data_IF_829490775984
#
_entry.id   IF_829490775984
#
_cell.length_a   1.000
_cell.length_b   1.000
_cell.length_c   1.000
_cell.angle_alpha   90.00
_cell.angle_beta   90.00
_cell.angle_gamma   90.00
#
_symmetry.space_group_name_H-M   'P 1'
#
loop_
_entity.id
_entity.type
_entity.pdbx_description
1 polymer ?
#
# COMPACT_ATOMS: atom_id res chain seq x y z
N UNK A 1 27.63 22.33 22.12
CA UNK A 1 26.75 22.26 21.08
C UNK A 1 26.74 23.31 20.20
N UNK A 2 27.35 22.25 19.26
CA UNK A 2 27.30 23.32 17.26
C UNK A 2 25.83 23.52 17.10
N UNK A 3 25.82 24.66 16.36
CA UNK A 3 24.32 25.02 15.37
C UNK A 3 23.99 24.15 13.82
N UNK A 4 22.86 24.30 14.14
CA UNK A 4 22.56 23.01 13.16
C UNK A 4 23.49 23.73 11.44
N UNK A 5 23.75 24.89 11.38
CA UNK A 5 24.82 24.88 9.65
C UNK A 5 26.21 24.84 9.74
N UNK A 6 26.84 24.32 11.27
CA UNK A 6 28.12 24.07 11.11
C UNK A 6 28.07 22.03 10.61
N UNK A 7 26.88 21.47 11.39
CA UNK A 7 26.77 20.06 10.79
C UNK A 7 26.71 19.73 9.45
N UNK A 8 26.38 21.13 8.54
CA UNK A 8 25.98 21.27 7.11
C UNK A 8 27.61 21.41 6.55
N UNK A 9 28.19 22.12 6.66
CA UNK A 9 29.41 22.01 6.32
C UNK A 9 30.44 20.90 6.54
N UNK A 10 30.47 20.19 7.47
CA UNK A 10 31.22 18.99 7.86
C UNK A 10 30.93 17.87 6.63
N UNK A 11 29.45 17.93 6.71
CA UNK A 11 29.13 16.39 5.09
C UNK A 11 29.12 16.68 4.02
N UNK A 12 29.65 18.35 3.65
CA UNK A 12 30.27 18.42 2.67
C UNK A 12 31.39 18.50 2.31
N UNK A 13 32.39 18.71 3.27
CA UNK A 13 33.66 18.35 3.58
C UNK A 13 34.16 16.81 3.23
N UNK A 14 33.28 15.98 3.99
CA UNK A 14 33.20 14.04 4.18
C UNK A 14 33.14 13.84 2.67
N UNK A 15 31.93 14.51 1.32
CA UNK A 15 31.75 13.81 0.63
C UNK A 15 33.01 14.54 -0.97
N UNK A 16 33.64 15.07 -0.06
CA UNK A 16 34.92 15.42 -1.36
C UNK A 16 35.97 14.74 -0.90
N UNK A 17 36.44 14.29 -0.06
CA UNK A 17 37.52 13.71 0.07
C UNK A 17 37.19 12.26 -0.30
N UNK A 18 36.34 11.60 -0.99
CA UNK A 18 35.78 10.54 -1.73
C UNK A 18 35.87 10.01 -3.03
N UNK A 19 36.15 11.27 -3.44
CA UNK A 19 35.79 11.26 -5.42
C UNK A 19 37.26 11.91 -5.69
N UNK A 20 38.56 11.47 -5.33
CA UNK A 20 39.48 11.49 -6.16
C UNK A 20 41.00 10.82 -5.73
N UNK A 21 41.22 9.92 -6.28
CA UNK A 21 42.39 9.06 -6.94
C UNK A 21 41.53 7.71 -7.33
N UNK A 22 42.32 6.93 -8.26
CA UNK A 22 43.43 6.79 -9.69
C UNK A 22 43.14 6.24 -10.45
N UNK A 23 43.78 6.39 -11.86
CA UNK A 23 44.24 5.88 -12.65
C UNK A 23 45.32 5.42 -12.42
N UNK A 24 46.25 4.18 -12.35
CA UNK A 24 47.47 4.08 -12.47
C UNK A 24 47.64 2.44 -13.37
N UNK A 25 48.05 2.37 -14.46
CA UNK A 25 48.57 1.29 -15.23
C UNK A 25 49.64 0.14 -14.37
N UNK A 26 49.76 -0.83 -15.09
CA UNK A 26 50.83 -1.62 -14.94
C UNK A 26 50.73 -3.36 -14.96
N UNK A 27 51.07 -3.68 -15.91
CA UNK A 27 51.13 -5.13 -16.78
C UNK A 27 51.19 -5.98 -17.68
N UNK A 28 52.21 -5.79 -18.65
CA UNK A 28 52.04 -6.49 -20.06
C UNK A 28 52.57 -8.33 -19.91
N UNK A 29 51.30 -9.00 -20.35
CA UNK A 29 51.69 -9.98 -20.41
C UNK A 29 51.32 -10.43 -21.61
N UNK A 30 52.07 -10.69 -22.86
CA UNK A 30 51.69 -10.91 -24.45
C UNK A 30 51.73 -12.86 -24.05
N UNK A 31 50.19 -12.74 -24.62
CA UNK A 31 49.75 -14.29 -24.69
C UNK A 31 49.56 -14.27 -26.37
N UNK A 32 49.87 -14.91 -27.21
CA UNK A 32 49.54 -15.16 -28.85
C UNK A 32 49.20 -16.66 -28.30
N UNK A 33 47.80 -16.90 -28.58
CA UNK A 33 47.62 -17.99 -29.98
C UNK A 33 46.23 -18.26 -30.54
N UNK A 34 45.45 -17.97 -31.67
CA UNK A 34 45.34 -18.70 -32.28
C UNK A 34 43.51 -18.88 -32.04
N UNK A 35 43.06 -17.94 -33.08
CA UNK A 35 42.21 -18.31 -33.65
C UNK A 35 40.66 -18.80 -33.58
N UNK A 36 39.64 -18.47 -33.97
CA UNK A 36 38.39 -18.73 -33.46
C UNK A 36 37.28 -17.72 -33.48
N UNK A 37 36.76 -17.42 -34.32
CA UNK A 37 35.34 -16.92 -35.06
C UNK A 37 34.35 -15.67 -33.95
N UNK A 38 34.02 -14.43 -34.41
CA UNK A 38 33.53 -13.97 -34.22
C UNK A 38 32.26 -14.04 -34.07
N UNK A 39 31.73 -14.60 -32.83
CA UNK A 39 30.25 -14.87 -32.11
C UNK A 39 30.11 -13.62 -32.37
N UNK A 40 28.91 -12.67 -33.09
CA UNK A 40 27.95 -11.47 -32.95
C UNK A 40 26.98 -11.83 -31.90
N UNK A 41 26.85 -11.49 -30.77
CA UNK A 41 25.54 -11.60 -30.14
C UNK A 41 24.71 -10.64 -30.59
N UNK A 42 24.17 -11.79 -31.18
CA UNK A 42 22.29 -11.14 -31.80
C UNK A 42 21.57 -10.76 -30.55
N UNK A 43 21.47 -9.63 -30.17
CA UNK A 43 20.16 -9.47 -29.25
C UNK A 43 19.31 -10.05 -29.86
N UNK A 44 18.57 -10.91 -28.94
CA UNK A 44 17.24 -11.41 -29.19
C UNK A 44 16.48 -10.47 -28.33
N UNK A 45 15.78 -9.31 -28.96
CA UNK A 45 15.04 -8.78 -28.22
C UNK A 45 13.77 -9.55 -28.23
N UNK A 46 13.39 -10.68 -27.18
CA UNK A 46 12.54 -11.30 -27.05
C UNK A 46 11.06 -10.18 -26.32
N UNK A 47 10.81 -9.79 -27.53
CA UNK A 47 9.77 -9.14 -27.05
C UNK A 47 8.18 -10.31 -27.00
N UNK A 48 8.10 -10.73 -25.84
CA UNK A 48 7.13 -11.23 -25.14
C UNK A 48 6.24 -10.06 -25.16
N UNK A 49 5.43 -10.03 -25.61
CA UNK A 49 3.83 -9.48 -25.29
C UNK A 49 3.59 -10.26 -24.10
N UNK A 50 3.83 -9.77 -22.44
CA UNK A 50 3.09 -10.18 -21.69
C UNK A 50 1.56 -10.42 -21.29
N UNK A 51 1.07 -11.55 -21.75
CA UNK A 51 -0.08 -11.59 -21.99
C UNK A 51 -0.58 -11.08 -20.26
N UNK A 52 -1.62 -10.20 -20.51
CA UNK A 52 -2.40 -9.20 -19.26
C UNK A 52 -2.86 -10.86 -18.55
N UNK A 53 -2.78 -11.55 -17.46
CA UNK A 53 -3.13 -12.42 -16.97
C UNK A 53 -5.04 -11.96 -16.78
N UNK A 54 -5.46 -12.71 -17.56
CA UNK A 54 -7.02 -12.67 -17.28
C UNK A 54 -7.65 -13.10 -16.06
N UNK A 55 -7.37 -13.38 -15.23
CA UNK A 55 -7.86 -13.15 -13.46
C UNK A 55 -7.44 -12.04 -13.27
N UNK A 56 -8.42 -12.15 -11.62
CA UNK A 56 -8.52 -10.94 -10.72
C UNK A 56 -7.35 -11.40 -9.86
N UNK A 57 -6.11 -10.27 -9.88
CA UNK A 57 -5.32 -10.77 -8.87
C UNK A 57 -5.20 -10.24 -7.79
N UNK A 58 -4.40 -10.74 -6.28
CA UNK A 58 -5.19 -10.01 -4.82
C UNK A 58 -3.00 -10.58 -4.72
N UNK A 59 -2.88 -9.22 -4.39
CA UNK A 59 -1.19 -8.83 -4.22
C UNK A 59 -0.73 -8.26 -2.86
N UNK A 60 -1.26 -8.58 -1.65
CA UNK A 60 -0.29 -8.06 -0.29
C UNK A 60 1.02 -7.76 -0.45
N UNK A 61 1.36 -6.20 -0.09
CA UNK A 61 2.25 -5.87 -0.25
C UNK A 61 2.56 -5.55 1.49
N UNK A 62 1.81 -5.70 2.41
CA UNK A 62 2.27 -5.66 3.94
C UNK A 62 0.85 -6.11 4.48
N UNK A 63 1.51 -6.25 5.89
CA UNK A 63 0.11 -6.33 6.55
C UNK A 63 -0.27 -8.38 6.85
N UNK A 64 0.95 -8.96 6.20
CA UNK A 64 0.51 -10.54 5.86
C UNK A 64 1.63 -11.19 6.70
N UNK A 65 1.60 -11.88 7.69
CA UNK A 65 2.51 -12.74 8.96
C UNK A 65 3.20 -11.41 9.52
N UNK A 66 2.60 -10.62 9.76
CA UNK A 66 3.18 -9.22 11.20
C UNK A 66 1.99 -8.50 11.32
N UNK A 67 2.01 -7.33 12.27
CA UNK A 67 1.09 -6.81 12.28
C UNK A 67 1.56 -5.24 11.98
N UNK A 68 0.54 -4.59 11.52
CA UNK A 68 1.05 -2.98 10.33
C UNK A 68 1.32 -3.03 8.82
N UNK A 69 1.29 -1.81 9.02
CA UNK A 69 1.67 -1.40 7.32
C UNK A 69 0.73 -2.02 6.76
N UNK A 70 -0.84 -2.08 6.72
CA UNK A 70 -1.38 -2.62 5.26
C UNK A 70 -1.46 -2.39 4.51
N UNK A 71 -1.62 -3.34 3.37
CA UNK A 71 -1.42 -2.56 2.17
C UNK A 71 -1.70 -3.88 1.05
N UNK A 72 -2.81 -3.83 0.20
CA UNK A 72 -3.09 -4.96 -0.21
C UNK A 72 -3.75 -4.23 -1.79
N UNK A 73 -2.78 -4.87 -3.09
CA UNK A 73 -3.17 -4.34 -4.39
C UNK A 73 -4.11 -5.56 -5.42
N UNK A 74 -5.00 -4.92 -5.48
CA UNK A 74 -6.09 -6.03 -6.51
C UNK A 74 -5.55 -5.12 -7.90
N UNK A 75 -5.61 -6.17 -8.62
CA UNK A 75 -5.60 -6.31 -9.62
C UNK A 75 -5.95 -6.93 -11.38
N UNK A 76 -6.63 -6.27 -11.97
CA UNK A 76 -7.71 -7.39 -13.30
C UNK A 76 -7.57 -6.11 -13.99
N UNK A 77 -6.86 -7.00 -15.06
CA UNK A 77 -6.70 -6.49 -16.82
C UNK A 77 -5.55 -5.20 -16.43
N UNK A 78 -6.08 -4.24 -16.72
CA UNK A 78 -5.05 -2.88 -16.86
C UNK A 78 -5.41 -2.11 -15.72
N UNK A 79 -6.32 -2.02 -14.82
CA UNK A 79 -6.84 -1.70 -13.82
C UNK A 79 -6.80 -2.22 -12.09
N UNK A 80 -6.05 -1.02 -11.59
CA UNK A 80 -5.55 -1.53 -10.16
C UNK A 80 -6.11 -0.69 -9.51
N UNK A 81 -6.48 -1.38 -8.00
CA UNK A 81 -6.70 -0.47 -6.69
C UNK A 81 -6.34 -1.19 -5.76
N UNK A 82 -6.15 -0.03 -4.57
CA UNK A 82 -5.23 -0.28 -4.18
C UNK A 82 -6.24 -0.28 -2.07
N UNK A 83 -5.55 -1.20 -1.33
CA UNK A 83 -6.69 -0.74 -0.35
C UNK A 83 -5.49 -0.47 0.79
N UNK A 84 -5.40 0.51 1.53
CA UNK A 84 -4.24 1.11 2.43
C UNK A 84 -3.29 0.94 2.27
N UNK A 85 -2.67 2.20 3.04
CA UNK A 85 -1.24 2.15 2.71
C UNK A 85 -0.87 2.48 4.07
N UNK A 86 -0.49 1.38 4.97
CA UNK A 86 0.14 1.37 6.67
C UNK A 86 1.15 1.80 6.46
N UNK A 87 1.49 2.27 7.82
CA UNK A 87 3.06 1.72 8.54
C UNK A 87 3.18 0.97 9.34
N UNK A 88 4.64 0.66 9.85
CA UNK A 88 4.86 -0.36 10.84
C UNK A 88 6.16 0.35 11.89
N UNK A 89 5.49 0.44 13.30
CA UNK A 89 6.30 1.08 13.77
C UNK A 89 7.66 -0.21 14.07
N UNK A 90 8.96 0.46 14.17
CA UNK A 90 10.38 -0.11 14.23
C UNK A 90 10.03 -1.30 15.34
N UNK A 91 11.29 -2.80 15.81
CA UNK A 91 11.25 -3.25 16.40
C UNK A 91 12.58 -2.89 17.27
N UNK A 92 12.78 -3.10 19.05
CA UNK A 92 13.61 -2.49 20.00
C UNK A 92 15.00 -2.63 19.19
N UNK A 93 15.28 -3.51 17.87
CA UNK A 93 16.58 -3.85 17.29
C UNK A 93 17.16 -3.19 16.32
N UNK A 94 15.96 -2.40 16.07
CA UNK A 94 16.13 -1.09 14.95
C UNK A 94 16.66 0.25 15.36
N UNK A 95 17.54 0.58 15.78
CA UNK A 95 17.96 1.59 15.85
C UNK A 95 18.67 2.63 14.94
N UNK A 96 17.68 3.85 14.95
CA UNK A 96 17.60 4.71 13.71
C UNK A 96 16.62 4.65 12.63
N UNK A 97 15.54 3.83 12.38
CA UNK A 97 14.41 3.64 12.04
C UNK A 97 12.85 4.28 12.73
N UNK A 98 12.65 5.05 12.25
CA UNK A 98 11.39 5.66 13.39
C UNK A 98 10.21 5.01 12.35
N UNK A 99 10.00 4.10 11.09
CA UNK A 99 8.76 3.72 10.77
C UNK A 99 9.15 2.62 9.33
N UNK A 100 8.79 1.77 9.06
CA UNK A 100 8.87 0.78 8.01
C UNK A 100 7.38 1.20 6.97
N UNK A 101 7.53 0.73 5.55
CA UNK A 101 6.43 0.92 4.87
C UNK A 101 6.16 -0.04 3.82
N UNK A 102 5.49 -0.40 3.17
CA UNK A 102 4.95 -1.39 2.22
C UNK A 102 6.30 -1.12 0.55
N UNK A 103 7.28 -2.40 0.41
CA UNK A 103 7.58 -2.34 -0.77
C UNK A 103 6.67 -1.80 -2.50
N UNK A 104 6.58 -0.98 -2.55
CA UNK A 104 5.80 -0.41 -3.74
C UNK A 104 6.59 -0.86 -5.17
N UNK A 105 7.66 -1.56 -5.30
CA UNK A 105 8.41 -2.01 -6.41
C UNK A 105 7.67 -2.79 -7.58
N UNK A 106 6.73 -3.91 -7.24
CA UNK A 106 5.64 -4.47 -8.06
C UNK A 106 4.64 -3.19 -8.69
N UNK A 107 4.40 -1.84 -8.36
CA UNK A 107 3.39 -0.86 -9.25
C UNK A 107 4.41 -0.17 -10.13
N UNK A 108 5.69 -0.52 -10.24
CA UNK A 108 6.80 0.39 -10.64
C UNK A 108 6.75 0.11 -12.33
N UNK A 109 6.00 1.25 -12.79
CA UNK A 109 6.08 1.77 -14.23
C UNK A 109 4.45 0.93 -14.31
N UNK A 110 4.06 1.11 -13.83
CA UNK A 110 2.05 0.51 -13.57
C UNK A 110 1.21 2.32 -12.62
N UNK A 111 1.90 3.24 -12.68
CA UNK A 111 1.08 4.06 -11.70
C UNK A 111 -0.05 4.46 -12.62
N UNK A 112 0.13 4.46 -13.83
CA UNK A 112 -1.13 5.13 -14.73
C UNK A 112 -2.45 3.79 -14.60
N UNK A 113 -1.81 2.78 -14.28
CA UNK A 113 -2.90 1.37 -13.93
C UNK A 113 -3.64 1.93 -12.47
N UNK A 114 -3.21 2.50 -11.86
CA UNK A 114 -4.12 2.37 -10.52
C UNK A 114 -5.20 3.87 -10.44
N UNK A 115 -6.54 3.16 -10.48
CA UNK A 115 -7.73 4.21 -10.64
C UNK A 115 -7.75 4.56 -9.43
N UNK A 116 -7.26 4.24 -8.07
CA UNK A 116 -7.37 4.53 -6.83
C UNK A 116 -7.33 3.91 -5.52
N UNK A 117 -6.88 5.03 -4.34
CA UNK A 117 -6.83 4.02 -2.98
C UNK A 117 -7.73 3.87 -2.58
N UNK A 118 -8.17 2.87 -1.71
CA UNK A 118 -9.39 3.08 -0.66
C UNK A 118 -8.80 3.16 0.49
N UNK A 119 -9.17 3.88 1.53
CA UNK A 119 -8.59 3.48 2.62
C UNK A 119 -9.85 3.08 3.78
N UNK A 120 -9.59 1.96 4.43
CA UNK A 120 -10.59 1.41 5.05
C UNK A 120 -11.12 2.60 6.22
N UNK A 121 -9.95 3.08 6.97
CA UNK A 121 -10.55 3.97 8.23
C UNK A 121 -9.38 4.36 8.51
N UNK A 122 -8.81 4.94 9.84
CA UNK A 122 -8.11 5.75 10.16
C UNK A 122 -6.50 5.83 11.23
N UNK A 123 -6.45 4.23 10.74
CA UNK A 123 -5.17 4.05 12.09
C UNK A 123 -3.93 3.87 11.47
N UNK A 124 -2.77 4.29 11.84
CA UNK A 124 -1.51 4.93 11.62
C UNK A 124 -0.99 3.40 10.36
N UNK A 125 -1.37 2.36 10.93
CA UNK A 125 -1.34 1.30 10.37
C UNK A 125 -2.32 0.68 8.81
N UNK A 126 -2.82 1.77 8.87
CA UNK A 126 -3.27 1.92 7.52
C UNK A 126 -3.18 2.91 6.85
N UNK A 127 -3.02 4.47 7.27
CA UNK A 127 -2.82 5.40 6.63
C UNK A 127 -1.38 6.00 6.39
N UNK A 128 -0.50 5.40 7.71
CA UNK A 128 0.83 5.72 7.72
C UNK A 128 1.95 6.37 6.69
N UNK A 129 1.45 5.14 5.93
CA UNK A 129 2.51 5.62 4.69
C UNK A 129 2.02 6.27 3.47
N UNK A 130 0.62 6.51 3.78
CA UNK A 130 0.28 7.41 2.18
C UNK A 130 0.73 8.86 2.01
N UNK A 131 1.50 9.86 2.67
CA UNK A 131 2.00 10.73 2.39
C UNK A 131 3.90 10.11 1.55
N UNK A 132 4.02 9.17 1.79
CA UNK A 132 5.31 8.29 1.02
C UNK A 132 4.77 7.88 -0.22
N UNK A 133 3.87 6.59 -0.25
CA UNK A 133 3.51 5.89 -1.53
C UNK A 133 3.03 6.72 -2.27
N UNK A 134 1.66 8.08 -2.04
CA UNK A 134 0.87 8.56 -2.41
C UNK A 134 1.54 9.72 -3.61
N UNK A 135 3.47 9.89 -3.35
CA UNK A 135 3.79 10.70 -3.76
C UNK A 135 4.85 9.88 -5.25
N UNK A 136 5.47 8.77 -4.61
CA UNK A 136 5.44 7.89 -5.33
C UNK A 136 5.26 7.57 -6.79
N UNK A 137 4.01 7.12 -6.10
CA UNK A 137 2.50 6.54 -7.42
C UNK A 137 2.08 7.81 -8.16
N UNK A 138 2.65 8.89 -7.91
CA UNK A 138 1.72 10.21 -8.85
C UNK A 138 0.34 10.78 -8.44
N UNK A 139 0.12 10.38 -7.03
CA UNK A 139 -1.09 11.14 -6.38
C UNK A 139 -2.09 10.36 -7.05
N UNK A 140 -2.62 9.17 -7.14
CA UNK A 140 -4.14 8.50 -7.64
C UNK A 140 -4.54 9.00 -6.81
N UNK A 141 -6.14 9.13 -7.34
CA UNK A 141 -7.21 9.27 -6.37
C UNK A 141 -7.84 8.72 -5.47
N UNK A 142 -7.66 9.34 -4.26
CA UNK A 142 -8.34 8.23 -2.91
C UNK A 142 -9.28 8.53 -2.54
N UNK A 143 -9.95 7.39 -2.14
CA UNK A 143 -11.57 7.20 -1.47
C UNK A 143 -11.15 7.15 -0.20
N UNK A 144 -12.01 7.50 1.00
CA UNK A 144 -12.50 7.20 1.91
C UNK A 144 -13.63 8.02 2.46
N UNK A 145 -13.76 7.97 4.34
CA UNK A 145 -14.71 8.53 4.74
C UNK A 145 -13.98 9.78 4.96
N UNK A 146 -14.83 11.00 5.54
CA UNK A 146 -14.66 12.04 6.06
C UNK A 146 -13.34 12.48 6.71
N UNK A 147 -13.90 11.24 8.19
CA UNK A 147 -12.65 11.65 8.95
C UNK A 147 -11.05 11.03 8.75
N UNK A 148 -11.22 9.50 8.08
CA UNK A 148 -10.05 9.33 7.27
C UNK A 148 -9.17 10.26 6.60
N UNK A 149 -10.30 10.93 5.56
CA UNK A 149 -9.46 11.57 4.61
C UNK A 149 -8.75 13.06 5.52
N UNK A 150 -9.33 13.38 6.78
CA UNK A 150 -8.99 14.53 7.19
C UNK A 150 -7.76 14.06 7.69
N UNK A 151 -7.35 12.94 8.26
CA UNK A 151 -6.29 12.00 9.03
C UNK A 151 -5.12 12.21 8.15
N UNK A 152 -5.14 11.85 6.80
CA UNK A 152 -4.69 11.87 5.74
C UNK A 152 -4.22 13.45 5.22
N UNK A 153 -4.86 13.82 5.14
CA UNK A 153 -4.30 15.59 4.59
C UNK A 153 -3.63 16.19 6.11
N UNK A 154 -4.14 15.86 7.45
CA UNK A 154 -3.15 15.95 8.08
C UNK A 154 -1.61 15.56 7.81
N UNK A 155 -1.42 14.77 7.96
CA UNK A 155 -0.36 13.96 7.67
C UNK A 155 0.42 13.67 6.83
N UNK A 156 -0.30 14.29 5.87
CA UNK A 156 0.01 14.87 4.06
C UNK A 156 1.14 16.29 4.52
N UNK A 157 0.25 17.03 5.78
CA UNK A 157 0.64 18.28 5.72
C UNK A 157 1.45 18.45 6.59
N UNK A 158 2.17 17.42 7.58
CA UNK A 158 3.05 17.04 8.14
C UNK A 158 4.18 16.41 7.50
N UNK A 159 4.04 16.39 6.53
CA UNK A 159 5.22 15.60 5.58
C UNK A 159 5.77 16.36 4.74
N UNK A 160 4.64 17.17 4.04
CA UNK A 160 5.55 18.51 3.35
C UNK A 160 4.22 19.46 3.20
N UNK A 161 4.47 20.63 3.53
CA UNK A 161 3.65 22.00 3.04
C UNK A 161 3.07 21.87 2.38
N UNK A 162 1.92 22.38 2.26
CA UNK A 162 0.98 22.24 1.30
C UNK A 162 0.70 21.27 -0.05
N UNK A 163 0.90 19.97 0.44
CA UNK A 163 1.22 18.40 -0.19
C UNK A 163 -0.12 18.24 -0.32
N UNK A 164 -1.17 17.99 1.09
CA UNK A 164 -2.58 18.14 0.94
C UNK A 164 -3.44 18.25 0.11
N UNK A 165 -3.02 19.46 -0.85
CA UNK A 165 -3.86 19.79 -2.40
C UNK A 165 -3.22 19.59 -3.49
N UNK A 166 -2.32 18.07 -3.02
CA UNK A 166 -1.91 17.41 -4.64
C UNK A 166 -3.23 15.94 -4.32
N UNK A 167 -4.13 15.97 -3.40
CA UNK A 167 -4.88 14.84 -3.50
C UNK A 167 -6.09 15.08 -4.48
N UNK A 168 -6.52 14.02 -4.72
CA UNK A 168 -8.02 13.66 -5.57
C UNK A 168 -8.74 13.28 -4.33
N UNK A 169 -9.92 13.91 -3.98
CA UNK A 169 -10.26 13.10 -3.18
C UNK A 169 -11.56 12.07 -3.65
N UNK A 170 -12.33 11.36 -3.66
CA UNK A 170 -13.86 11.09 -3.94
C UNK A 170 -13.92 10.26 -2.28
N UNK A 171 -14.85 11.51 -1.64
CA UNK A 171 -15.72 11.02 -0.72
C UNK A 171 -16.79 9.96 -0.58
N UNK A 172 -16.34 9.05 0.70
CA UNK A 172 -17.58 8.07 0.93
C UNK A 172 -18.88 8.83 1.49
N UNK A 173 -19.82 8.86 0.90
CA UNK A 173 -20.86 10.20 1.68
C UNK A 173 -21.68 8.97 2.65
N UNK A 174 -21.85 7.86 2.21
CA UNK A 174 -22.78 6.64 2.44
C UNK A 174 -21.88 5.55 2.34
N UNK A 175 -22.18 4.50 3.28
CA UNK A 175 -22.22 2.71 2.75
C UNK A 175 -22.79 2.72 1.76
N UNK A 176 -23.97 2.91 1.13
CA UNK A 176 -24.80 2.56 -0.09
C UNK A 176 -24.02 2.66 -1.24
N UNK A 177 -23.13 3.66 -1.24
CA UNK A 177 -22.34 4.14 -1.98
C UNK A 177 -22.21 3.49 -3.09
N UNK A 178 -21.81 3.37 -4.39
CA UNK A 178 -21.01 2.83 -5.16
C UNK A 178 -20.34 3.77 -6.18
N UNK A 179 -19.16 3.15 -6.09
CA UNK A 179 -17.88 4.26 -6.92
C UNK A 179 -17.12 2.80 -8.17
N UNK A 180 -17.35 3.46 -9.66
CA UNK A 180 -16.42 2.85 -10.37
C UNK A 180 -15.09 3.25 -10.17
N UNK A 181 -13.71 1.95 -10.80
CA UNK A 181 -12.67 2.42 -10.17
C UNK A 181 -12.62 1.58 -11.78
N UNK A 182 -12.31 1.85 -12.91
CA UNK A 182 -12.24 1.06 -14.23
C UNK A 182 -13.12 0.05 -14.21
N UNK A 183 -12.50 -1.07 -13.91
CA UNK A 183 -13.33 -2.37 -14.28
C UNK A 183 -13.93 -3.02 -13.00
N UNK A 184 -13.26 -2.08 -11.92
CA UNK A 184 -13.71 -2.35 -10.29
C UNK A 184 -15.52 -1.63 -10.09
N UNK A 185 -16.18 -2.48 -9.38
CA UNK A 185 -17.26 -1.83 -8.67
C UNK A 185 -16.84 -2.09 -7.94
N UNK A 186 -16.93 -1.28 -6.89
CA UNK A 186 -16.52 -0.50 -5.42
C UNK A 186 -17.79 -0.05 -4.92
N UNK A 187 -18.35 -0.84 -3.21
CA UNK A 187 -19.22 -0.40 -2.83
C UNK A 187 -18.78 -1.03 -1.16
N UNK A 188 -19.51 -0.32 -0.32
CA UNK A 188 -19.24 -0.44 1.06
C UNK A 188 -19.80 -0.93 1.94
N UNK A 189 -19.45 -1.29 3.32
CA UNK A 189 -20.93 -1.72 4.56
C UNK A 189 -20.00 -1.51 5.51
N UNK A 190 -21.22 -1.10 6.76
CA UNK A 190 -20.36 -0.70 7.95
C UNK A 190 -19.86 -1.71 8.82
N UNK A 191 -19.11 -1.32 9.24
CA UNK A 191 -18.13 -2.23 10.44
C UNK A 191 -18.26 -1.44 11.76
N UNK A 192 -17.78 -2.23 12.59
CA UNK A 192 -17.21 -1.67 13.76
C UNK A 192 -15.99 -1.85 14.15
N UNK A 193 -15.28 -0.78 14.67
CA UNK A 193 -13.89 -0.41 15.12
C UNK A 193 -13.68 0.57 16.16
N UNK A 194 -12.45 0.66 16.85
CA UNK A 194 -12.08 1.98 17.51
C UNK A 194 -11.64 3.01 17.24
N UNK A 195 -12.03 2.98 15.85
CA UNK A 195 -11.60 4.27 15.50
C UNK A 195 -13.43 4.90 14.58
N UNK A 196 -13.98 6.02 14.23
CA UNK A 196 -14.79 6.57 13.44
C UNK A 196 -14.74 6.32 12.37
N UNK A 197 -15.70 6.45 11.46
CA UNK A 197 -15.86 6.09 9.97
C UNK A 197 -14.71 4.76 9.30
N UNK A 198 -14.50 3.91 10.16
CA UNK A 198 -14.56 2.48 9.77
C UNK A 198 -15.26 2.06 8.65
N UNK A 199 -15.02 1.79 7.12
CA UNK A 199 -15.96 0.93 6.40
C UNK A 199 -15.10 -0.42 5.81
N UNK A 200 -15.70 -1.56 5.84
CA UNK A 200 -15.80 -2.36 5.03
C UNK A 200 -15.86 -2.21 3.47
N UNK A 201 -15.48 -2.92 2.48
CA UNK A 201 -14.50 -2.73 1.20
C UNK A 201 -15.60 -3.85 0.89
N UNK A 202 -16.23 -3.69 -0.50
CA UNK A 202 -15.86 -4.70 -1.74
C UNK A 202 -16.25 -4.61 -2.85
N UNK A 203 -14.86 -4.76 -3.71
CA UNK A 203 -14.80 -5.11 -4.66
C UNK A 203 -14.89 -6.27 -5.49
N UNK A 204 -15.85 -5.73 -6.79
CA UNK A 204 -16.53 -6.35 -7.74
C UNK A 204 -15.69 -6.88 -9.13
N UNK A 205 -15.25 -7.31 -9.88
CA UNK A 205 -15.15 -7.49 -10.95
C UNK A 205 -16.20 -8.89 -12.12
N UNK A 206 -15.71 -8.72 -12.65
CA UNK A 206 -16.32 -9.80 -13.74
C UNK A 206 -16.04 -11.39 -13.43
N UNK A 207 -15.01 -11.55 -13.04
CA UNK A 207 -14.62 -12.77 -12.49
C UNK A 207 -15.03 -13.09 -10.86
N UNK A 208 -15.17 -12.27 -9.89
CA UNK A 208 -16.12 -12.16 -8.72
C UNK A 208 -15.40 -11.00 -7.51
N UNK A 209 -16.33 -11.21 -6.97
CA UNK A 209 -16.33 -10.29 -5.62
C UNK A 209 -15.67 -10.62 -4.56
N UNK A 210 -14.76 -9.14 -4.01
CA UNK A 210 -13.76 -9.69 -2.67
C UNK A 210 -14.83 -8.94 -1.71
N UNK A 211 -14.44 -9.52 -0.14
CA UNK A 211 -15.24 -8.62 0.70
C UNK A 211 -14.25 -8.62 1.63
N UNK A 212 -14.00 -7.61 2.15
CA UNK A 212 -12.67 -6.91 2.55
C UNK A 212 -13.26 -5.84 4.09
N UNK A 213 -13.32 -6.78 5.27
CA UNK A 213 -13.66 -5.45 6.37
C UNK A 213 -12.93 -4.52 6.84
N UNK A 214 -11.41 -5.12 6.68
CA UNK A 214 -10.50 -4.31 6.87
C UNK A 214 -10.20 -4.84 8.49
N UNK A 215 -9.54 -3.78 9.64
CA UNK A 215 -9.33 -4.01 10.74
C UNK A 215 -11.17 -3.97 11.53
N UNK A 216 -12.35 -5.09 11.79
CA UNK A 216 -12.89 -5.04 12.78
C UNK A 216 -13.67 -5.41 13.89
N UNK A 217 -14.50 -5.42 14.63
CA UNK A 217 -14.80 -6.50 15.96
C UNK A 217 -16.68 -6.23 15.50
N UNK A 218 -17.41 -7.39 16.23
CA UNK A 218 -18.40 -7.51 16.31
C UNK A 218 -18.68 -7.30 18.02
N UNK A 219 -19.64 -5.44 18.15
CA UNK A 219 -19.99 -4.86 19.47
C UNK A 219 -21.31 -6.06 19.09
N UNK A 220 -22.00 -5.95 20.71
CA UNK A 220 -23.11 -6.52 21.09
C UNK A 220 -23.95 -5.48 21.54
N UNK A 221 -25.31 -4.91 21.93
CA UNK A 221 -25.98 -4.37 22.48
C UNK A 221 -25.69 -4.82 23.77
N UNK A 222 -26.30 -3.77 25.22
CA UNK A 222 -26.63 -4.66 26.90
C UNK A 222 -27.44 -5.86 26.59
N UNK A 223 -27.82 -6.44 25.38
CA UNK A 223 -29.15 -7.70 25.74
C UNK A 223 -27.97 -8.89 24.95
N UNK A 224 -26.88 -8.66 24.57
CA UNK A 224 -26.05 -9.47 23.97
C UNK A 224 -26.30 -9.51 22.83
N UNK A 225 -27.31 -8.73 21.80
CA UNK A 225 -27.60 -8.62 20.00
C UNK A 225 -26.74 -7.99 19.00
N UNK A 226 -26.51 -8.78 18.43
CA UNK A 226 -25.59 -7.90 17.26
C UNK A 226 -26.47 -6.58 17.04
N UNK A 227 -25.16 -5.86 16.94
CA UNK A 227 -25.82 -4.26 16.91
C UNK A 227 -25.88 -4.09 14.95
N UNK A 228 -24.86 -4.80 14.12
CA UNK A 228 -24.65 -5.10 12.83
C UNK A 228 -25.06 -6.27 12.04
N UNK A 229 -25.79 -6.23 10.93
CA UNK A 229 -26.04 -7.03 10.18
C UNK A 229 -25.96 -7.29 8.97
N UNK A 230 -24.92 -8.48 8.74
CA UNK A 230 -24.24 -8.50 7.14
C UNK A 230 -24.96 -10.05 6.47
N UNK A 231 -26.35 -10.07 6.88
CA UNK A 231 -26.45 -10.96 5.83
C UNK A 231 -26.71 -10.47 4.42
N UNK A 232 -26.68 -9.36 3.90
CA UNK A 232 -26.59 -8.85 2.92
C UNK A 232 -25.86 -8.97 2.14
N UNK A 233 -24.25 -9.71 2.63
CA UNK A 233 -23.33 -9.96 1.97
C UNK A 233 -23.96 -10.92 1.35
N UNK A 234 -24.27 -12.12 1.78
CA UNK A 234 -24.41 -13.70 1.07
C UNK A 234 -25.06 -13.02 -0.24
N UNK A 235 -25.86 -11.91 -0.08
CA UNK A 235 -26.49 -11.86 -1.89
C UNK A 235 -25.54 -11.53 -2.59
N UNK A 236 -23.97 -11.54 -2.69
CA UNK A 236 -23.38 -10.65 -3.59
C UNK A 236 -22.68 -11.92 -4.69
N UNK A 237 -22.68 -11.54 -5.67
CA UNK A 237 -22.25 -12.22 -7.03
C UNK A 237 -21.16 -12.90 -6.74
N UNK A 238 -21.45 -14.63 -7.04
CA UNK A 238 -20.16 -15.55 -6.89
C UNK A 238 -19.43 -15.95 -8.28
N UNK A 239 -18.08 -15.78 -8.14
CA UNK A 239 -17.32 -16.44 -7.21
C UNK A 239 -17.04 -15.10 -5.74
N UNK A 240 -17.27 -15.85 -4.07
CA UNK A 240 -16.81 -14.61 -3.84
C UNK A 240 -15.81 -15.11 -2.60
N UNK A 241 -14.32 -14.02 -2.33
CA UNK A 241 -13.82 -13.82 -1.75
C UNK A 241 -13.66 -13.83 -0.46
N UNK A 242 -13.72 -13.90 1.04
CA UNK A 242 -14.09 -12.83 1.77
C UNK A 242 -12.56 -13.17 2.56
N UNK A 243 -11.62 -11.91 2.55
CA UNK A 243 -10.88 -11.81 2.94
C UNK A 243 -10.85 -11.18 4.73
N UNK A 244 -10.35 -11.50 5.56
CA UNK A 244 -10.53 -11.18 7.41
C UNK A 244 -9.60 -11.04 8.44
N UNK A 245 -9.01 -9.98 8.98
CA UNK A 245 -8.50 -9.80 9.97
C UNK A 245 -8.18 -10.72 10.50
N UNK A 246 -6.87 -11.31 10.94
CA UNK A 246 -6.55 -12.40 12.10
C UNK A 246 -6.09 -12.23 12.86
N UNK A 247 -5.81 -11.06 13.91
CA UNK A 247 -5.87 -10.46 14.99
C UNK A 247 -6.92 -11.59 16.03
N UNK A 248 -6.58 -12.16 16.96
CA UNK A 248 -7.47 -12.67 18.01
C UNK A 248 -8.12 -13.81 17.77
N UNK A 249 -7.33 -14.27 16.22
CA UNK A 249 -7.67 -15.46 15.43
C UNK A 249 -7.83 -16.95 16.56
N UNK A 250 -6.67 -16.85 17.46
CA UNK A 250 -6.24 -17.63 18.20
C UNK A 250 -7.17 -17.31 19.75
N UNK A 251 -7.82 -15.93 19.79
CA UNK A 251 -7.93 -15.75 20.99
C UNK A 251 -9.56 -16.37 21.25
N UNK A 252 -9.97 -17.35 22.12
CA UNK A 252 -11.14 -18.02 22.66
C UNK A 252 -11.89 -17.05 23.72
N UNK A 253 -11.27 -15.66 24.20
CA UNK A 253 -12.21 -14.82 25.32
C UNK A 253 -12.90 -14.06 23.91
N UNK A 254 -14.10 -13.90 25.04
CA UNK A 254 -15.01 -12.41 24.34
C UNK A 254 -14.60 -11.16 24.20
N UNK A 255 -14.25 -10.84 23.26
CA UNK A 255 -13.60 -9.22 22.50
C UNK A 255 -14.41 -8.62 23.85
N UNK A 256 -13.55 -7.59 24.66
CA UNK A 256 -14.03 -6.42 25.46
C UNK A 256 -14.94 -5.44 24.71
N UNK A 257 -15.97 -5.38 25.70
CA UNK A 257 -17.12 -4.31 25.81
C UNK A 257 -16.36 -2.97 25.08
N UNK A 258 -17.05 -2.07 24.19
CA UNK A 258 -16.73 -0.94 23.93
C UNK A 258 -16.80 0.01 24.61
N UNK A 259 -17.92 -0.04 25.49
CA UNK A 259 -18.76 0.08 26.38
C UNK A 259 -17.88 0.24 28.14
#
# INVERSE_FOLDING_TARGET
MLKKEDKRNLAVKFLAQNLGNKNKTGGRKSYQSNGGKNIALKSSKNNKSRRTPQGLRIIPLGGQEEVGRNMTVFEYKNDIVILDMGLQFPEEDMPGVDYIVPDISYLKGKEKNIRGVIFSHGHLDHIGAAPILLQQLNYPPIVGRDFTVALIKNKMEDYEKDSAKRLKVINIKSVDQKIKLGAFGVSFFKIEHSVMDAVGVILQTPEGTIIHPGDWTVGRDEKGNRTISYEHLSKLPRPTVLMLESLGATDHSEPPSEE
#
